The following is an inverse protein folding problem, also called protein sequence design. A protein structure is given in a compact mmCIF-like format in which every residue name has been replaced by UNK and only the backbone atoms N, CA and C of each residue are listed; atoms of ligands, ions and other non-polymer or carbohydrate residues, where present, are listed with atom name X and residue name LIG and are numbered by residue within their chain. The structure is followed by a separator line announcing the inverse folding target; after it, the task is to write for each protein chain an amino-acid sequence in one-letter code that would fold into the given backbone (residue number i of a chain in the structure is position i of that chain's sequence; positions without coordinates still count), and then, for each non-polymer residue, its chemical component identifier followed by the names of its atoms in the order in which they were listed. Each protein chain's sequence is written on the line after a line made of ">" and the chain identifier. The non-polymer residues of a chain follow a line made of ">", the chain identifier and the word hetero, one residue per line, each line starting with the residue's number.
data_IF_131387103193
#
_entry.id   IF_131387103193
#
_cell.length_a   1.000
_cell.length_b   1.000
_cell.length_c   1.000
_cell.angle_alpha   90.00
_cell.angle_beta   90.00
_cell.angle_gamma   90.00
#
_symmetry.space_group_name_H-M   'P 1'
#
loop_
_entity.id
_entity.type
_entity.pdbx_description
1 polymer ?
#
# COMPACT_ATOMS: atom_id res chain seq x y z
N UNK A 1 25.50 3.58 -3.82
CA UNK A 1 25.13 3.70 -2.62
C UNK A 1 23.56 3.29 -3.03
N UNK A 2 22.85 2.52 -1.83
CA UNK A 2 21.96 2.51 -2.40
C UNK A 2 20.98 3.43 -1.27
N UNK A 3 19.60 4.02 -2.25
CA UNK A 3 18.79 4.63 -2.07
C UNK A 3 17.51 3.93 -1.02
N UNK A 4 17.22 3.76 0.51
CA UNK A 4 16.20 3.40 0.76
C UNK A 4 15.30 3.54 0.30
N UNK A 5 14.86 5.07 0.34
CA UNK A 5 13.82 5.24 -0.09
C UNK A 5 13.14 5.58 -1.43
N UNK A 6 14.01 5.37 -2.55
CA UNK A 6 13.75 5.00 -3.85
C UNK A 6 13.13 3.36 -4.13
N UNK A 7 14.06 2.59 -3.37
CA UNK A 7 14.02 1.43 -3.18
C UNK A 7 12.68 0.92 -2.46
N UNK A 8 12.44 1.33 -1.42
CA UNK A 8 10.81 0.83 -0.90
C UNK A 8 10.09 1.68 -1.48
N UNK A 9 9.88 2.96 -2.81
CA UNK A 9 9.25 3.76 -3.42
C UNK A 9 9.12 2.44 -4.50
N UNK A 10 10.15 2.05 -5.02
CA UNK A 10 9.70 0.84 -6.31
C UNK A 10 8.86 -0.51 -5.91
N UNK A 11 9.28 -0.93 -4.69
CA UNK A 11 8.33 -1.58 -4.48
C UNK A 11 6.92 -1.66 -4.05
N UNK A 12 6.71 -0.37 -3.80
CA UNK A 12 5.26 0.39 -3.39
C UNK A 12 4.83 0.28 -4.67
N UNK A 13 5.34 0.83 -5.62
CA UNK A 13 4.85 0.90 -7.23
C UNK A 13 4.50 0.05 -7.48
N UNK A 14 5.16 -1.29 -7.27
CA UNK A 14 5.47 -2.86 -8.00
C UNK A 14 3.45 -2.94 -7.54
N UNK A 15 3.46 -3.31 -5.68
CA UNK A 15 2.46 -3.43 -5.14
C UNK A 15 1.16 -2.72 -6.04
N UNK A 16 1.24 -1.19 -6.05
CA UNK A 16 0.32 -0.66 -6.61
C UNK A 16 -0.38 -1.13 -7.56
N UNK A 17 1.01 -1.35 -8.42
CA UNK A 17 0.93 -1.75 -9.86
C UNK A 17 -0.46 -3.14 -9.90
N UNK A 18 0.21 -3.96 -9.36
CA UNK A 18 -0.48 -5.33 -8.98
C UNK A 18 -2.57 -5.38 -8.63
N UNK A 19 -2.09 -4.53 -7.16
CA UNK A 19 -3.65 -4.07 -6.92
C UNK A 19 -4.56 -3.25 -8.37
N UNK A 20 -4.37 -2.38 -8.67
CA UNK A 20 -4.54 -2.07 -9.97
C UNK A 20 -5.39 -3.03 -10.98
N UNK A 21 -4.20 -3.49 -11.16
CA UNK A 21 -4.50 -4.50 -12.20
C UNK A 21 -5.67 -5.90 -11.95
N UNK A 22 -5.76 -5.61 -10.32
CA UNK A 22 -6.97 -6.97 -10.09
C UNK A 22 -8.33 -5.61 -9.81
N UNK A 23 -8.02 -4.75 -9.36
CA UNK A 23 -9.27 -3.59 -9.56
C UNK A 23 -9.88 -3.51 -10.84
N UNK A 24 -8.99 -3.80 -12.15
CA UNK A 24 -9.63 -3.61 -13.12
C UNK A 24 -10.53 -4.74 -13.23
N UNK A 25 -9.49 -5.87 -12.82
CA UNK A 25 -10.18 -7.23 -13.70
C UNK A 25 -11.97 -7.51 -13.19
N UNK A 26 -12.20 -6.48 -11.49
CA UNK A 26 -12.96 -7.09 -10.34
C UNK A 26 -13.73 -6.22 -10.23
N UNK A 27 -13.33 -4.90 -10.31
CA UNK A 27 -14.06 -3.47 -10.27
C UNK A 27 -14.20 -3.36 -9.12
N UNK A 28 -13.49 -3.70 -8.06
CA UNK A 28 -13.46 -2.91 -6.66
C UNK A 28 -12.28 -2.47 -6.68
N UNK A 29 -12.35 -1.46 -5.35
CA UNK A 29 -11.58 -0.88 -5.11
C UNK A 29 -10.33 -1.85 -3.74
N UNK A 30 -9.11 -2.05 -3.81
CA UNK A 30 -8.06 -2.50 -2.97
C UNK A 30 -8.82 -2.62 -1.76
N UNK A 31 -9.41 -1.40 -1.26
CA UNK A 31 -9.00 -0.91 0.33
C UNK A 31 -10.58 -2.02 0.96
N UNK A 32 -11.47 -1.79 -0.63
CA UNK A 32 -13.13 -2.45 -0.05
C UNK A 32 -12.74 -3.71 -0.16
N UNK A 33 -11.97 -4.40 -1.34
CA UNK A 33 -12.01 -5.66 -1.49
C UNK A 33 -11.22 -6.45 0.03
N UNK A 34 -10.26 -5.88 0.48
CA UNK A 34 -9.39 -6.01 1.39
C UNK A 34 -10.59 -6.30 2.99
N UNK A 35 -11.37 -5.07 3.24
CA UNK A 35 -12.00 -5.36 4.28
C UNK A 35 -13.21 -6.06 4.08
N UNK A 36 -13.51 -6.75 2.76
CA UNK A 36 -14.33 -7.63 3.04
C UNK A 36 -13.59 -9.19 2.85
N UNK A 37 -12.58 -8.94 2.35
CA UNK A 37 -12.01 -10.58 2.33
C UNK A 37 -11.31 -10.88 3.58
N UNK A 38 -11.05 -9.88 4.77
CA UNK A 38 -10.50 -9.82 5.98
C UNK A 38 -11.48 -10.29 7.00
N UNK A 39 -12.93 -9.91 6.46
CA UNK A 39 -13.75 -10.33 7.44
C UNK A 39 -14.96 -11.59 7.02
N UNK A 40 -14.02 -12.14 6.28
CA UNK A 40 -15.03 -13.25 5.82
C UNK A 40 -16.27 -13.19 4.30
N UNK A 41 -16.64 -11.69 3.94
CA UNK A 41 -17.95 -11.55 3.38
C UNK A 41 -17.51 -11.97 1.32
N UNK A 42 -16.65 -12.35 1.28
CA UNK A 42 -16.49 -12.73 0.09
C UNK A 42 -16.72 -14.20 -0.17
N UNK A 43 -17.09 -14.83 -1.24
CA UNK A 43 -17.28 -16.16 -1.68
C UNK A 43 -16.35 -16.58 -2.85
N UNK A 44 -15.10 -16.60 -2.06
CA UNK A 44 -13.77 -16.85 -2.30
C UNK A 44 -13.21 -18.01 -2.92
N UNK A 45 -14.35 -18.93 -1.98
CA UNK A 45 -13.63 -20.67 -1.80
C UNK A 45 -12.83 -21.16 -2.68
N UNK A 46 -11.54 -20.87 -2.41
CA UNK A 46 -10.06 -20.73 -2.70
C UNK A 46 -9.58 -20.48 -4.07
N UNK A 47 -10.11 -19.21 -3.78
CA UNK A 47 -9.46 -18.40 -5.38
C UNK A 47 -8.13 -17.49 -4.88
N UNK A 48 -7.13 -18.00 -5.33
CA UNK A 48 -5.58 -17.41 -5.75
C UNK A 48 -6.09 -16.19 -6.15
N UNK A 49 -5.97 -15.69 -6.88
CA UNK A 49 -6.66 -14.09 -7.65
C UNK A 49 -6.53 -13.39 -5.63
N UNK A 50 -7.73 -13.18 -4.93
CA UNK A 50 -8.16 -13.13 -3.86
C UNK A 50 -6.87 -13.47 -2.75
N UNK A 51 -6.42 -14.07 -2.70
CA UNK A 51 -5.43 -14.52 -1.61
C UNK A 51 -3.97 -13.84 -1.97
N UNK A 52 -3.90 -13.60 -3.13
CA UNK A 52 -2.59 -13.07 -4.12
C UNK A 52 -2.73 -11.10 -4.19
N UNK A 53 -4.03 -10.73 -4.05
CA UNK A 53 -4.39 -9.64 -4.08
C UNK A 53 -4.10 -9.29 -2.63
N UNK A 54 -4.80 -10.10 -1.66
CA UNK A 54 -4.76 -9.55 -0.31
C UNK A 54 -3.16 -9.77 -0.26
N UNK A 55 -2.41 -10.34 -0.30
CA UNK A 55 -1.13 -10.16 -0.07
C UNK A 55 -0.40 -8.55 -0.81
N UNK A 56 -0.77 -8.27 -1.49
CA UNK A 56 -0.26 -6.88 -2.67
C UNK A 56 -0.50 -5.77 -1.66
N UNK A 57 -1.81 -6.07 -1.39
CA UNK A 57 -2.34 -4.91 -0.76
C UNK A 57 -1.92 -4.74 0.71
N UNK A 58 -1.68 -6.05 1.68
CA UNK A 58 -0.95 -5.66 2.80
C UNK A 58 0.37 -5.49 2.64
N UNK A 59 1.18 -5.36 1.42
CA UNK A 59 2.53 -5.13 1.14
C UNK A 59 2.38 -3.89 0.75
N UNK A 60 1.76 -3.55 -0.11
CA UNK A 60 1.38 -1.76 -0.43
C UNK A 60 1.15 -1.20 0.75
N UNK A 61 0.57 -1.40 2.14
CA UNK A 61 0.37 -0.69 3.45
C UNK A 61 1.51 -0.90 4.14
N UNK A 62 2.52 -1.75 4.05
CA UNK A 62 3.33 -2.11 4.70
C UNK A 62 4.78 -1.08 4.18
N UNK A 63 5.04 -0.98 3.08
CA UNK A 63 6.04 -0.37 2.35
C UNK A 63 5.38 1.19 2.59
N UNK A 64 4.04 1.48 2.66
CA UNK A 64 3.75 2.77 2.79
C UNK A 64 3.87 2.86 3.84
N UNK A 65 3.65 2.65 5.17
CA UNK A 65 4.17 2.71 6.63
C UNK A 65 5.83 3.27 6.18
N UNK A 66 6.34 2.06 6.25
CA UNK A 66 8.10 2.83 6.03
C UNK A 66 8.11 3.82 4.93
N UNK A 67 8.07 3.86 4.04
CA UNK A 67 8.23 4.73 3.16
C UNK A 67 7.77 6.40 3.96
N UNK A 68 6.80 6.57 4.63
CA UNK A 68 6.68 7.73 5.58
C UNK A 68 7.05 8.10 6.26
N UNK A 69 7.77 6.88 7.24
CA UNK A 69 9.08 7.27 8.24
C UNK A 69 10.29 7.75 7.93
N UNK A 70 10.76 6.41 6.49
CA UNK A 70 11.94 6.96 6.04
C UNK A 70 11.41 8.46 5.41
N UNK A 71 11.09 8.54 4.59
CA UNK A 71 10.89 10.37 4.19
C UNK A 71 10.85 10.93 5.11
N UNK A 72 10.09 10.99 6.33
CA UNK A 72 10.22 12.13 7.40
C UNK A 72 11.51 12.25 7.84
N UNK A 73 12.60 11.03 7.75
CA UNK A 73 13.83 11.28 8.54
C UNK A 73 14.75 11.88 7.39
N UNK A 74 14.67 11.44 6.14
CA UNK A 74 15.71 11.89 4.73
C UNK A 74 15.83 12.27 3.88
N UNK A 75 14.11 12.22 3.49
CA UNK A 75 14.46 12.96 2.39
C UNK A 75 14.75 14.70 2.28
N UNK A 76 15.43 15.57 1.97
CA UNK A 76 16.04 16.82 1.81
C UNK A 76 14.89 17.59 1.15
N UNK A 77 13.89 17.16 0.35
CA UNK A 77 13.02 18.10 0.27
C UNK A 77 12.35 18.46 1.41
N UNK A 78 12.07 18.06 2.56
CA UNK A 78 11.08 18.07 3.54
C UNK A 78 11.99 18.53 4.96
N UNK A 79 11.53 20.32 5.45
CA UNK A 79 12.87 20.79 6.22
C UNK A 79 11.19 20.96 7.41
N UNK A 80 12.29 21.18 8.36
CA UNK A 80 11.07 21.25 9.76
C UNK A 80 9.96 20.18 9.59
N UNK A 81 9.91 19.37 9.64
CA UNK A 81 9.02 18.37 9.72
C UNK A 81 8.48 17.53 11.05
N UNK A 82 8.81 18.28 11.87
CA UNK A 82 8.24 18.44 13.13
C UNK A 82 7.52 18.80 13.53
N UNK A 83 6.82 19.58 12.46
CA UNK A 83 5.57 20.62 12.28
C UNK A 83 4.62 20.13 11.26
N UNK A 84 5.03 18.98 10.72
CA UNK A 84 4.11 18.33 9.70
C UNK A 84 3.46 17.22 10.60
N UNK A 85 2.30 17.30 9.92
CA UNK A 85 1.34 15.90 10.66
C UNK A 85 0.62 15.61 9.42
N UNK A 86 1.14 13.75 9.24
CA UNK A 86 0.64 13.60 8.51
C UNK A 86 -0.24 12.85 8.86
N UNK A 87 -1.83 13.66 8.68
CA UNK A 87 -2.85 13.26 9.25
C UNK A 87 -3.46 12.09 8.84
N UNK A 88 -3.54 11.00 9.16
CA UNK A 88 -4.15 9.95 8.44
C UNK A 88 -5.62 10.16 8.28
N UNK A 89 -6.56 11.33 9.26
CA UNK A 89 -7.80 11.23 8.97
C UNK A 89 -7.80 11.93 7.71
N UNK A 90 -6.77 13.08 7.16
CA UNK A 90 -7.08 13.58 6.01
C UNK A 90 -7.68 12.98 4.37
N UNK A 91 -7.54 11.27 4.81
CA UNK A 91 -7.92 10.62 3.49
C UNK A 91 -8.92 11.38 3.10
#
# INVERSE_FOLDING_TARGET
>A
MKNLLKDILEDLHAAENRCQQFEKQYGIFSEYFFDAYTNGWLDDDGNLDFAEWAGFYKSKLDRLRRYRALMLKESPLIKGITEIQFDETLA
#
